data_IF_413269535761
#
_entry.id   IF_413269535761
#
_cell.length_a   1.000
_cell.length_b   1.000
_cell.length_c   1.000
_cell.angle_alpha   90.00
_cell.angle_beta   90.00
_cell.angle_gamma   90.00
#
_symmetry.space_group_name_H-M   'P 1'
#
loop_
_entity.id
_entity.type
_entity.pdbx_description
1 polymer ?
#
# COMPACT_ATOMS: atom_id res chain seq x y z
N UNK A 1 27.31 -7.11 5.77
CA UNK A 1 26.60 -8.02 6.69
C UNK A 1 27.43 -9.21 6.35
N UNK A 2 28.81 -8.71 6.81
CA UNK A 2 30.30 -9.86 6.49
C UNK A 2 30.47 -10.31 8.12
N UNK A 3 29.71 -9.84 8.86
CA UNK A 3 29.92 -10.74 10.15
C UNK A 3 28.85 -10.10 11.13
N UNK A 4 27.38 -9.92 10.79
CA UNK A 4 26.17 -9.68 11.45
C UNK A 4 26.09 -11.03 11.97
N UNK A 5 26.54 -12.03 12.59
CA UNK A 5 26.10 -12.85 13.50
C UNK A 5 27.96 -13.37 13.35
N UNK A 6 29.39 -13.27 14.01
CA UNK A 6 30.19 -13.88 14.15
C UNK A 6 30.01 -15.23 14.96
N UNK A 7 30.55 -16.37 14.12
CA UNK A 7 30.98 -17.80 14.52
C UNK A 7 29.56 -18.70 13.88
N UNK A 8 28.81 -18.18 13.60
CA UNK A 8 27.38 -18.61 13.40
C UNK A 8 27.38 -19.69 12.16
N UNK A 9 28.79 -19.80 11.15
CA UNK A 9 28.91 -20.73 9.72
C UNK A 9 27.63 -20.10 8.76
N UNK A 10 27.19 -18.92 9.04
CA UNK A 10 26.16 -19.11 7.49
C UNK A 10 26.26 -18.07 6.64
N UNK A 11 26.17 -18.75 5.42
CA UNK A 11 26.44 -18.01 4.09
C UNK A 11 25.11 -17.09 3.69
N UNK A 12 25.33 -16.21 3.25
CA UNK A 12 23.82 -15.53 2.43
C UNK A 12 24.01 -15.41 0.89
N UNK A 13 23.42 -15.66 0.34
CA UNK A 13 23.41 -15.39 -1.41
C UNK A 13 22.36 -14.86 -1.58
N UNK A 14 22.47 -13.75 -2.64
CA UNK A 14 21.73 -13.26 -3.64
C UNK A 14 21.36 -13.53 -4.61
N UNK A 15 20.14 -14.13 -4.79
CA UNK A 15 19.11 -14.58 -6.08
C UNK A 15 18.47 -13.64 -7.08
N UNK A 16 18.50 -12.99 -8.10
CA UNK A 16 17.69 -11.76 -8.60
C UNK A 16 17.21 -12.56 -9.79
N UNK A 17 16.49 -11.66 -10.24
CA UNK A 17 15.43 -11.68 -11.48
C UNK A 17 15.25 -13.25 -11.89
N UNK A 18 15.13 -13.82 -13.47
CA UNK A 18 14.71 -15.21 -13.54
C UNK A 18 15.38 -16.00 -12.54
N UNK A 19 16.88 -15.85 -12.05
CA UNK A 19 17.25 -16.97 -11.60
C UNK A 19 16.60 -16.86 -10.16
N UNK A 20 15.80 -15.88 -9.07
CA UNK A 20 15.28 -16.24 -7.90
C UNK A 20 13.93 -16.77 -8.52
N UNK A 21 13.44 -16.51 -9.45
CA UNK A 21 12.03 -17.32 -9.82
C UNK A 21 11.78 -19.06 -10.60
N UNK A 22 13.27 -19.15 -11.10
CA UNK A 22 13.93 -20.29 -11.19
C UNK A 22 13.72 -21.44 -10.27
N UNK A 23 14.97 -20.80 -9.10
CA UNK A 23 14.93 -21.55 -7.32
C UNK A 23 13.94 -21.44 -6.53
N UNK A 24 13.22 -20.60 -6.92
CA UNK A 24 11.73 -20.68 -5.96
C UNK A 24 10.97 -21.86 -6.35
N UNK A 25 11.36 -22.41 -8.14
CA UNK A 25 10.29 -23.88 -8.42
C UNK A 25 10.80 -24.72 -8.31
N UNK A 26 11.99 -24.80 -7.88
CA UNK A 26 12.51 -26.32 -7.29
C UNK A 26 12.04 -26.66 -5.83
N UNK A 27 12.91 -27.58 -5.66
CA UNK A 27 12.88 -28.56 -3.96
C UNK A 27 13.92 -27.41 -3.59
N UNK A 28 14.16 -27.64 -1.99
CA UNK A 28 15.03 -27.23 -1.35
C UNK A 28 16.33 -27.92 -1.53
N UNK A 29 16.23 -29.77 -1.76
CA UNK A 29 17.43 -30.01 -1.54
C UNK A 29 17.92 -30.28 -3.09
N UNK A 30 17.36 -29.57 -3.97
CA UNK A 30 17.94 -29.79 -5.40
C UNK A 30 18.43 -28.39 -5.18
N UNK A 31 17.98 -27.26 -4.69
CA UNK A 31 18.82 -26.14 -4.42
C UNK A 31 20.16 -26.30 -3.76
N UNK A 32 20.11 -26.77 -2.50
CA UNK A 32 21.20 -26.89 -1.70
C UNK A 32 22.05 -27.86 -2.14
N UNK A 33 22.09 -28.94 -3.07
CA UNK A 33 22.58 -29.63 -4.14
C UNK A 33 23.93 -28.72 -5.23
N UNK A 34 22.87 -27.60 -5.80
CA UNK A 34 23.51 -26.62 -6.62
C UNK A 34 24.45 -25.83 -6.34
N UNK A 35 23.79 -25.22 -4.52
CA UNK A 35 24.70 -24.46 -3.97
C UNK A 35 26.19 -25.05 -3.42
N UNK A 36 26.09 -26.51 -2.89
CA UNK A 36 27.35 -27.10 -2.31
C UNK A 36 28.17 -27.37 -3.58
N UNK A 37 27.37 -27.29 -4.94
CA UNK A 37 28.57 -27.78 -5.90
C UNK A 37 29.07 -26.77 -6.13
N UNK A 38 28.28 -25.49 -6.24
CA UNK A 38 29.44 -24.02 -6.70
C UNK A 38 30.57 -23.88 -5.58
N UNK A 39 30.18 -23.60 -4.33
CA UNK A 39 30.95 -23.70 -3.23
C UNK A 39 31.94 -24.61 -3.41
N UNK A 40 31.99 -26.24 -3.50
CA UNK A 40 32.88 -26.57 -3.75
C UNK A 40 34.01 -26.62 -4.90
N UNK A 41 33.56 -26.26 -5.90
CA UNK A 41 33.79 -25.23 -7.23
C UNK A 41 35.03 -24.43 -7.03
N UNK A 42 34.40 -23.71 -5.99
CA UNK A 42 35.70 -22.46 -5.41
C UNK A 42 35.95 -22.35 -4.44
N UNK A 43 35.33 -23.68 -3.44
CA UNK A 43 36.70 -23.42 -2.25
C UNK A 43 37.27 -24.91 -1.76
N UNK A 44 37.16 -26.07 -2.77
CA UNK A 44 37.68 -26.98 -2.81
C UNK A 44 36.38 -28.03 -2.77
N UNK A 45 37.11 -29.55 -2.70
CA UNK A 45 35.97 -30.69 -2.35
C UNK A 45 35.89 -31.39 -0.99
N UNK A 46 36.88 -30.02 -0.21
CA UNK A 46 36.59 -30.41 1.29
C UNK A 46 36.18 -30.06 2.48
N UNK A 47 35.02 -28.80 1.82
CA UNK A 47 34.03 -28.11 2.27
C UNK A 47 33.72 -29.17 3.17
N UNK A 48 32.94 -28.53 3.93
CA UNK A 48 31.82 -29.23 4.90
C UNK A 48 30.37 -28.89 4.27
N UNK A 49 29.49 -29.99 4.08
CA UNK A 49 27.96 -30.01 3.27
C UNK A 49 27.48 -28.98 4.76
N UNK A 50 26.83 -28.23 4.51
CA UNK A 50 25.95 -27.38 5.01
C UNK A 50 25.05 -28.37 5.54
N UNK A 51 24.51 -27.63 6.99
CA UNK A 51 23.32 -28.48 7.73
C UNK A 51 21.77 -28.41 7.15
N UNK A 52 21.41 -26.96 6.76
CA UNK A 52 20.40 -26.56 6.76
C UNK A 52 20.45 -25.59 4.96
N UNK A 53 19.31 -25.28 4.39
CA UNK A 53 18.80 -24.36 3.18
C UNK A 53 17.84 -23.44 3.86
N UNK A 54 17.79 -22.25 3.81
CA UNK A 54 16.52 -21.34 3.83
C UNK A 54 16.46 -20.51 2.39
N UNK A 55 15.49 -20.88 1.57
CA UNK A 55 15.42 -20.44 0.82
C UNK A 55 13.60 -19.66 0.63
N UNK A 56 13.59 -18.50 0.68
CA UNK A 56 12.58 -18.02 0.76
C UNK A 56 11.86 -17.71 -0.17
N UNK A 57 10.78 -17.62 -0.36
CA UNK A 57 9.44 -17.68 -1.66
C UNK A 57 8.74 -16.41 -2.16
N UNK A 58 9.47 -15.64 -1.98
CA UNK A 58 8.75 -14.05 -2.05
C UNK A 58 7.87 -14.51 -3.39
N UNK A 59 8.29 -14.89 -4.31
CA UNK A 59 7.40 -14.46 -5.70
C UNK A 59 6.30 -15.24 -5.33
N UNK A 60 6.43 -16.74 -5.18
CA UNK A 60 5.04 -17.77 -4.96
C UNK A 60 4.53 -17.46 -4.14
N UNK A 61 4.88 -16.88 -2.70
CA UNK A 61 4.07 -16.48 -1.29
C UNK A 61 2.96 -15.41 -1.86
N UNK A 62 1.55 -16.35 -1.42
CA UNK A 62 0.51 -15.49 -1.95
C UNK A 62 -0.32 -13.99 -1.63
N UNK A 63 0.47 -13.74 -0.02
CA UNK A 63 0.82 -12.87 0.44
C UNK A 63 1.65 -11.60 0.02
N UNK A 64 2.48 -12.06 -1.08
CA UNK A 64 3.49 -10.60 -1.14
C UNK A 64 3.87 -10.41 -2.41
N UNK A 65 4.05 -11.77 -3.22
CA UNK A 65 3.64 -11.73 -4.47
C UNK A 65 5.09 -11.20 -5.50
N UNK A 66 5.94 -11.16 -4.39
CA UNK A 66 7.17 -10.65 -5.01
C UNK A 66 7.75 -9.58 -3.65
N UNK A 67 9.18 -9.13 -3.71
CA UNK A 67 10.17 -8.50 -2.86
C UNK A 67 9.46 -7.49 -2.20
N UNK A 68 9.95 -6.81 -3.13
CA UNK A 68 9.20 -5.20 -2.89
C UNK A 68 9.16 -4.33 -4.19
N UNK A 69 8.54 -3.11 -4.22
CA UNK A 69 8.50 -2.50 -5.18
C UNK A 69 10.09 -1.53 -5.54
N UNK A 70 9.73 -2.31 -7.25
CA UNK A 70 11.23 -1.06 -7.97
C UNK A 70 10.69 -0.24 -8.84
N UNK A 71 10.35 0.98 -8.72
CA UNK A 71 9.72 1.59 -9.85
C UNK A 71 10.89 1.79 -10.89
N UNK A 72 10.83 1.58 -12.15
CA UNK A 72 12.16 2.18 -13.17
C UNK A 72 12.25 3.49 -13.04
N UNK A 73 13.20 4.19 -13.36
CA UNK A 73 13.58 5.47 -13.59
C UNK A 73 12.90 6.35 -14.30
N UNK A 74 11.89 5.56 -15.54
CA UNK A 74 11.02 5.93 -16.19
C UNK A 74 9.53 6.08 -16.00
N UNK A 75 9.39 5.74 -14.43
CA UNK A 75 8.19 5.95 -13.61
C UNK A 75 7.22 7.32 -13.63
N UNK A 76 6.35 7.50 -14.26
CA UNK A 76 5.49 8.81 -14.31
C UNK A 76 5.02 8.76 -13.09
N UNK A 77 5.37 10.38 -12.45
CA UNK A 77 4.69 10.88 -10.94
C UNK A 77 3.27 10.31 -11.10
N UNK A 78 2.74 10.27 -11.73
CA UNK A 78 1.13 10.39 -11.90
C UNK A 78 0.87 8.52 -11.51
N UNK A 79 1.82 7.97 -11.93
CA UNK A 79 1.87 5.99 -11.25
C UNK A 79 1.74 6.08 -9.56
N UNK A 80 3.32 7.09 -9.57
CA UNK A 80 3.00 6.67 -7.90
C UNK A 80 2.02 7.67 -7.13
N UNK A 81 1.27 8.76 -7.34
CA UNK A 81 0.03 9.66 -6.94
C UNK A 81 -0.89 8.68 -7.11
N UNK A 82 -1.18 7.33 -8.56
CA UNK A 82 -2.58 7.34 -8.21
C UNK A 82 -2.50 6.08 -7.28
N UNK A 83 -0.99 4.61 -7.17
CA UNK A 83 -1.11 3.92 -6.31
C UNK A 83 -1.58 3.93 -5.23
N UNK A 84 -1.34 5.57 -4.60
CA UNK A 84 -1.52 6.10 -3.24
C UNK A 84 -2.74 6.56 -2.93
N UNK A 85 -3.77 7.32 -3.88
CA UNK A 85 -5.02 7.88 -3.61
C UNK A 85 -5.71 7.07 -2.93
N UNK A 86 -6.48 7.67 -2.34
CA UNK A 86 -7.73 6.80 -1.93
C UNK A 86 -8.98 6.68 -2.51
N UNK A 87 -9.54 5.23 -1.94
CA UNK A 87 -10.76 5.66 -3.45
C UNK A 87 -12.12 5.76 -1.82
N UNK A 88 -12.94 6.58 -2.11
CA UNK A 88 -13.77 6.70 -1.13
C UNK A 88 -13.41 7.00 0.45
N UNK A 89 -13.65 5.88 1.41
CA UNK A 89 -13.23 5.56 2.36
C UNK A 89 -12.39 4.48 2.52
N UNK A 90 -11.54 4.38 1.62
CA UNK A 90 -10.24 3.21 1.41
C UNK A 90 -8.90 4.21 1.25
N UNK A 91 -8.04 3.91 2.36
CA UNK A 91 -6.92 4.47 2.07
C UNK A 91 -5.82 3.64 1.78
N UNK A 92 -4.84 3.53 1.03
CA UNK A 92 -3.98 2.86 0.80
C UNK A 92 -2.25 3.23 1.28
N UNK A 93 -1.91 2.09 2.08
CA UNK A 93 -0.87 2.62 2.54
C UNK A 93 0.62 1.23 2.70
N UNK A 94 1.80 1.80 2.97
CA UNK A 94 3.07 0.46 2.67
C UNK A 94 4.01 0.86 2.20
N UNK A 95 4.92 -0.02 1.90
CA UNK A 95 6.55 0.29 1.22
C UNK A 95 6.02 1.10 0.24
N UNK A 96 5.46 0.39 -0.84
CA UNK A 96 4.97 0.87 -2.54
C UNK A 96 4.34 2.31 -2.32
N UNK A 97 4.02 2.70 -1.50
CA UNK A 97 2.88 4.07 -1.19
C UNK A 97 4.01 5.58 -0.82
N UNK A 98 5.49 4.94 -0.92
CA UNK A 98 6.53 6.10 -0.63
C UNK A 98 6.99 6.63 -1.72
N UNK A 99 6.92 7.84 -1.61
CA UNK A 99 7.67 8.56 -2.90
C UNK A 99 9.34 8.26 -3.21
N UNK A 100 9.21 8.46 -1.85
CA UNK A 100 11.11 8.62 -1.56
C UNK A 100 11.68 7.69 -1.07
N UNK A 101 11.18 6.65 -0.63
CA UNK A 101 11.43 5.11 -0.13
C UNK A 101 10.67 4.17 -0.17
N UNK A 102 10.18 3.80 -1.80
CA UNK A 102 9.75 2.38 -2.20
C UNK A 102 10.36 1.51 -1.80
N UNK A 103 10.60 0.56 -1.40
CA UNK A 103 11.19 -0.97 -1.49
C UNK A 103 11.88 -1.04 -0.27
N UNK A 104 11.64 0.29 0.87
CA UNK A 104 12.11 0.37 1.86
C UNK A 104 11.54 -0.25 3.43
N UNK A 105 11.51 -0.62 4.31
CA UNK A 105 10.66 -0.79 5.22
C UNK A 105 10.60 0.74 5.89
N UNK A 106 11.30 1.66 6.39
CA UNK A 106 11.19 2.87 6.97
C UNK A 106 10.39 3.68 5.69
N UNK A 107 10.22 3.48 5.00
CA UNK A 107 8.82 4.13 3.43
C UNK A 107 7.71 3.71 3.87
N UNK A 108 7.42 2.31 4.34
CA UNK A 108 6.01 1.79 4.80
C UNK A 108 5.90 2.22 6.08
N UNK A 109 6.81 2.08 7.06
CA UNK A 109 6.35 2.97 8.09
C UNK A 109 5.82 4.29 8.40
N UNK A 110 6.82 5.52 7.35
CA UNK A 110 6.17 6.51 7.54
C UNK A 110 5.43 6.85 6.57
N UNK A 111 5.00 6.05 5.27
CA UNK A 111 3.83 6.21 4.57
C UNK A 111 2.66 5.75 5.66
N UNK A 112 2.55 4.65 6.43
CA UNK A 112 1.29 4.01 7.60
C UNK A 112 0.87 5.37 8.36
N UNK A 113 2.23 6.34 9.25
CA UNK A 113 2.09 7.24 9.93
C UNK A 113 1.17 8.60 9.07
N UNK A 114 1.41 8.64 8.00
CA UNK A 114 0.74 9.60 6.82
C UNK A 114 -0.27 9.48 6.80
N UNK A 115 -0.69 8.29 6.42
CA UNK A 115 -1.92 7.68 6.04
C UNK A 115 -2.82 7.80 7.28
N UNK A 116 -2.08 7.58 8.61
CA UNK A 116 -2.96 7.57 9.24
C UNK A 116 -3.38 9.18 10.20
N UNK A 117 -2.70 10.29 9.88
CA UNK A 117 -2.78 11.14 10.43
C UNK A 117 -3.84 11.71 9.29
N UNK A 118 -3.61 11.07 7.84
CA UNK A 118 -4.88 11.79 7.19
C UNK A 118 -6.38 11.50 7.35
N UNK A 119 -6.31 9.94 7.73
CA UNK A 119 -7.50 9.67 8.39
C UNK A 119 -7.89 10.13 9.70
N UNK A 120 -7.45 10.45 10.79
CA UNK A 120 -8.05 11.14 11.61
C UNK A 120 -8.21 12.49 11.50
N UNK A 121 -7.55 13.20 10.24
CA UNK A 121 -8.03 14.22 10.22
C UNK A 121 -9.74 14.50 9.13
N UNK A 122 -9.64 13.55 8.15
CA UNK A 122 -11.09 12.89 7.83
C UNK A 122 -12.27 12.88 8.69
N UNK A 123 -11.99 11.67 9.57
CA UNK A 123 -13.12 11.38 10.89
C UNK A 123 -13.01 12.66 11.88
N UNK A 124 -12.26 13.72 11.91
CA UNK A 124 -12.59 14.71 12.41
C UNK A 124 -13.60 15.80 11.77
N UNK A 125 -13.31 16.27 10.47
CA UNK A 125 -14.03 16.74 9.67
C UNK A 125 -15.21 16.29 9.47
N UNK A 126 -15.36 14.97 9.43
CA UNK A 126 -17.03 14.41 9.37
C UNK A 126 -17.64 14.66 10.56
N UNK A 127 -17.09 14.50 12.02
CA UNK A 127 -17.46 14.76 13.08
C UNK A 127 -18.02 16.28 13.09
N UNK A 128 -17.32 16.75 12.34
CA UNK A 128 -17.51 18.40 12.60
C UNK A 128 -18.80 18.94 11.71
N UNK A 129 -18.87 18.21 10.65
CA UNK A 129 -19.54 18.87 9.49
C UNK A 129 -21.16 18.34 9.43
N UNK A 130 -20.83 17.07 10.11
CA UNK A 130 -22.22 16.32 10.15
C UNK A 130 -23.48 17.05 11.01
N UNK A 131 -22.87 17.45 12.55
CA UNK A 131 -23.94 18.08 13.27
C UNK A 131 -24.12 19.27 12.81
N UNK A 132 -23.61 19.97 11.87
CA UNK A 132 -23.95 21.22 10.91
C UNK A 132 -24.66 21.34 10.24
N UNK A 133 -24.32 20.34 9.11
CA UNK A 133 -25.46 19.70 7.73
C UNK A 133 -26.67 19.14 8.71
N UNK A 134 -27.29 18.55 9.56
CA UNK A 134 -28.24 18.07 10.74
C UNK A 134 -29.11 19.36 10.49
N UNK A 135 -28.17 20.32 11.39
CA UNK A 135 -28.63 22.10 11.60
C UNK A 135 -28.95 22.58 10.60
N UNK A 136 -28.49 22.98 9.60
CA UNK A 136 -29.02 23.61 8.39
C UNK A 136 -29.80 22.78 7.73
N UNK A 137 -30.21 21.57 7.66
CA UNK A 137 -31.28 20.90 7.37
C UNK A 137 -33.11 20.96 8.03
N UNK A 138 -32.44 21.00 9.51
CA UNK A 138 -33.98 21.36 10.70
C UNK A 138 -34.05 22.65 10.26
N UNK A 139 -33.38 23.76 10.08
CA UNK A 139 -33.32 25.35 10.14
C UNK A 139 -34.07 25.28 8.41
N UNK A 140 -34.04 24.65 7.42
CA UNK A 140 -34.71 24.49 6.14
C UNK A 140 -36.09 23.79 6.27
N UNK A 141 -36.18 23.01 6.93
CA UNK A 141 -37.39 22.36 7.32
C UNK A 141 -38.20 23.21 8.09
N UNK A 142 -38.25 23.56 8.73
CA UNK A 142 -38.56 25.06 9.90
C UNK A 142 -39.26 26.11 9.47
N UNK A 143 -38.53 26.37 8.07
CA UNK A 143 -38.76 27.71 6.90
C UNK A 143 -40.04 27.27 6.25
N UNK A 144 -39.73 25.57 5.84
CA UNK A 144 -41.01 25.28 5.05
C UNK A 144 -42.29 25.16 5.81
N UNK A 145 -42.31 25.08 7.12
CA UNK A 145 -42.90 25.17 7.79
C UNK A 145 -44.09 26.41 8.65
N UNK A 146 -43.05 27.39 8.33
CA UNK A 146 -43.77 28.80 8.83
C UNK A 146 -44.59 29.53 7.31
N UNK A 147 -44.47 28.86 6.47
CA UNK A 147 -45.76 29.47 5.64
C UNK A 147 -46.93 29.18 5.03
N UNK A 148 -47.53 29.29 6.20
CA UNK A 148 -49.28 28.76 5.69
C UNK A 148 -50.11 30.36 5.60
N UNK A 149 -50.38 30.68 4.26
CA UNK A 149 -50.79 31.29 3.29
C UNK A 149 -51.82 32.88 4.29
N UNK A 150 -51.09 33.57 3.99
CA UNK A 150 -51.93 34.65 3.72
C UNK A 150 -52.46 35.34 2.78
N UNK A 151 -53.61 35.47 2.39
CA UNK A 151 -54.72 35.74 1.02
C UNK A 151 -54.42 37.48 0.83
N UNK A 152 -55.03 37.53 -0.43
CA UNK A 152 -55.55 38.53 -0.53
C UNK A 152 -55.40 38.57 -1.91
N UNK A 153 -56.99 38.36 -2.85
CA UNK A 153 -57.60 38.75 -4.27
C UNK A 153 -56.86 39.77 -4.60
N UNK A 154 -57.14 40.26 -6.25
CA UNK A 154 -57.06 41.23 -6.96
C UNK A 154 -57.24 40.74 -8.32
N UNK A 155 -58.63 40.55 -8.42
CA UNK A 155 -59.19 40.42 -9.84
C UNK A 155 -58.67 41.80 -11.08
N UNK A 156 -58.23 41.78 -12.18
CA UNK A 156 -58.13 42.98 -13.06
C UNK A 156 -58.62 41.86 -14.23
N UNK A 157 -59.98 42.04 -15.36
CA UNK A 157 -60.13 41.82 -16.35
C UNK A 157 -59.73 42.87 -16.91
N UNK A 158 -59.13 42.59 -18.14
CA UNK A 158 -59.08 43.21 -19.71
C UNK A 158 -57.80 43.07 -20.41
N UNK A 159 -57.49 42.97 -21.85
CA UNK A 159 -58.44 42.50 -23.04
C UNK A 159 -58.07 42.10 -23.85
N UNK A 160 -58.63 41.51 -24.74
CA UNK A 160 -58.33 40.98 -26.42
C UNK A 160 -57.76 41.94 -26.93
N UNK A 161 -56.75 42.01 -27.66
CA UNK A 161 -56.31 41.63 -29.10
C UNK A 161 -55.15 41.72 -29.47
#
# INVERSE_FOLDING_TARGET
MENAYPGSNILVVTLTNEQSKRVESQSDEETLKEAMSVLRDMFGPTIPYATDILVPRWWNNRFQRGSYSNYPMISDNHLQRNVKAPFGRILFTGEHTSEKFSGYVHGGYLAGMDTSKTLLEEMKQSLLLQPLLAFTESLTQTDQRSNPQMYTNVNLISGRS
#
